data_IF_596837048929
#
_entry.id   IF_596837048929
#
_cell.length_a   1.000
_cell.length_b   1.000
_cell.length_c   1.000
_cell.angle_alpha   90.00
_cell.angle_beta   90.00
_cell.angle_gamma   90.00
#
_symmetry.space_group_name_H-M   'P 1'
#
loop_
_entity.id
_entity.type
_entity.pdbx_description
1 polymer ?
#
# COMPACT_ATOMS: atom_id res chain seq x y z
N UNK A 1 -11.94 -23.40 -52.21
CA UNK A 1 -11.41 -22.23 -51.39
C UNK A 1 -11.09 -22.49 -50.02
N UNK A 2 -9.74 -22.44 -49.56
CA UNK A 2 -9.11 -22.61 -47.87
C UNK A 2 -9.44 -21.26 -47.51
N UNK A 3 -10.10 -20.97 -47.05
CA UNK A 3 -10.13 -19.51 -46.17
C UNK A 3 -9.49 -20.16 -44.85
N UNK A 4 -8.44 -19.79 -44.38
CA UNK A 4 -7.69 -19.99 -43.19
C UNK A 4 -7.49 -18.43 -42.47
N UNK A 5 -8.16 -18.24 -41.37
CA UNK A 5 -8.12 -17.27 -41.55
C UNK A 5 -6.99 -17.04 -39.96
N UNK A 6 -6.23 -16.23 -40.20
CA UNK A 6 -4.67 -15.76 -40.06
C UNK A 6 -5.25 -15.00 -38.44
N UNK A 7 -4.80 -16.03 -37.42
CA UNK A 7 -4.27 -15.08 -35.82
C UNK A 7 -4.51 -14.13 -35.76
N UNK A 8 -5.57 -13.52 -34.92
CA UNK A 8 -5.78 -12.23 -34.40
C UNK A 8 -4.99 -12.48 -32.76
N UNK A 9 -4.04 -11.83 -32.67
CA UNK A 9 -3.41 -11.17 -31.09
C UNK A 9 -4.40 -11.44 -29.98
N UNK A 10 -3.67 -11.46 -29.23
CA UNK A 10 -3.99 -11.74 -27.47
C UNK A 10 -4.57 -10.47 -26.89
N UNK A 11 -5.67 -11.21 -26.53
CA UNK A 11 -6.84 -9.84 -25.91
C UNK A 11 -6.82 -10.47 -24.12
N UNK A 12 -5.40 -10.62 -24.04
CA UNK A 12 -4.88 -11.45 -22.83
C UNK A 12 -4.64 -10.10 -21.43
N UNK A 13 -5.77 -9.85 -20.79
CA UNK A 13 -5.76 -9.76 -19.23
C UNK A 13 -4.77 -8.94 -18.88
N UNK A 14 -5.33 -7.45 -19.18
CA UNK A 14 -4.78 -6.55 -17.93
C UNK A 14 -4.80 -6.49 -16.85
N UNK A 15 -5.47 -7.25 -16.30
CA UNK A 15 -5.58 -7.31 -14.68
C UNK A 15 -4.45 -7.78 -14.13
N UNK A 16 -3.50 -9.26 -14.66
CA UNK A 16 -2.89 -10.21 -14.49
C UNK A 16 -1.32 -9.16 -14.45
N UNK A 17 -0.84 -8.15 -14.97
CA UNK A 17 -0.19 -7.52 -15.82
C UNK A 17 -0.11 -6.45 -14.89
N UNK A 18 -1.42 -5.88 -14.39
CA UNK A 18 -1.24 -4.54 -13.27
C UNK A 18 -0.97 -4.81 -12.07
N UNK A 19 -1.51 -5.90 -11.59
CA UNK A 19 -1.60 -6.30 -10.58
C UNK A 19 0.29 -7.02 -10.46
N UNK A 20 0.95 -7.43 -10.80
CA UNK A 20 2.12 -8.34 -10.85
C UNK A 20 2.69 -7.18 -11.02
N UNK A 21 3.17 -5.70 -11.86
CA UNK A 21 3.56 -4.48 -11.40
C UNK A 21 3.70 -3.80 -9.85
N UNK A 22 2.09 -3.90 -9.51
CA UNK A 22 1.92 -3.74 -8.13
C UNK A 22 2.78 -4.10 -6.99
N UNK A 23 2.63 -5.38 -7.57
CA UNK A 23 3.36 -6.64 -6.62
C UNK A 23 5.15 -6.58 -6.33
N UNK A 24 5.61 -6.11 -7.87
CA UNK A 24 6.89 -5.78 -8.18
C UNK A 24 7.40 -4.41 -7.03
N UNK A 25 6.24 -3.58 -7.39
CA UNK A 25 6.65 -2.32 -7.31
C UNK A 25 7.11 -1.87 -5.58
N UNK A 26 6.10 -2.99 -4.77
CA UNK A 26 5.67 -2.94 -3.23
C UNK A 26 6.93 -4.15 -2.83
N UNK A 27 7.19 -4.98 -3.58
CA UNK A 27 8.16 -5.83 -3.06
C UNK A 27 9.48 -4.96 -2.85
N UNK A 28 9.83 -4.58 -4.19
CA UNK A 28 11.24 -3.57 -4.62
C UNK A 28 11.30 -2.54 -3.14
N UNK A 29 10.19 -1.69 -3.10
CA UNK A 29 9.72 -1.05 -1.83
C UNK A 29 10.06 -1.29 -0.52
N UNK A 30 9.70 -2.26 -0.04
CA UNK A 30 10.01 -3.24 1.33
C UNK A 30 11.84 -3.60 0.89
N UNK A 31 11.66 -4.04 0.12
CA UNK A 31 13.34 -4.82 0.26
C UNK A 31 14.11 -3.44 0.26
N UNK A 32 14.28 -2.41 -0.16
CA UNK A 32 15.12 -1.03 -0.07
C UNK A 32 15.01 -0.90 1.69
N UNK A 33 14.03 -0.53 2.64
CA UNK A 33 14.42 -0.25 3.68
C UNK A 33 14.66 -0.85 4.82
N UNK A 34 14.65 -2.79 4.42
CA UNK A 34 15.24 -3.73 4.60
C UNK A 34 16.77 -4.04 4.49
N UNK A 35 17.10 -4.04 3.62
CA UNK A 35 18.74 -3.74 2.85
C UNK A 35 18.99 -2.62 3.70
N UNK A 36 18.32 -1.29 3.64
CA UNK A 36 19.00 -0.11 4.68
C UNK A 36 19.11 -0.54 6.31
N UNK A 37 18.04 -1.48 6.47
CA UNK A 37 18.13 -1.25 8.40
C UNK A 37 19.41 -2.82 8.53
N UNK A 38 18.91 -3.16 7.44
CA UNK A 38 20.62 -4.77 7.70
C UNK A 38 22.11 -4.23 7.58
N UNK A 39 22.26 -2.97 6.78
CA UNK A 39 23.33 -2.47 6.70
C UNK A 39 23.43 -0.82 6.86
N UNK A 40 23.03 -0.78 8.24
CA UNK A 40 22.97 0.46 9.07
C UNK A 40 24.20 1.25 8.64
N UNK A 41 24.61 2.41 7.52
CA UNK A 41 25.28 2.30 7.19
C UNK A 41 25.31 4.38 7.69
N UNK A 42 24.78 4.32 7.49
CA UNK A 42 23.81 5.90 8.27
C UNK A 42 23.69 5.82 10.06
N UNK A 43 23.18 7.41 10.32
CA UNK A 43 23.31 7.57 11.58
C UNK A 43 21.96 6.65 11.54
N UNK A 44 21.63 6.26 13.32
CA UNK A 44 19.83 5.74 13.67
C UNK A 44 18.97 6.48 13.59
N UNK A 45 19.20 8.00 13.73
CA UNK A 45 17.81 8.55 13.74
C UNK A 45 17.57 9.10 12.39
N UNK A 46 18.95 8.75 11.07
CA UNK A 46 18.15 9.12 9.53
C UNK A 46 17.47 7.96 9.22
N UNK A 47 18.00 6.65 9.51
CA UNK A 47 17.54 5.88 9.18
C UNK A 47 16.13 5.49 9.58
N UNK A 48 15.77 5.67 10.90
CA UNK A 48 14.11 5.50 11.21
C UNK A 48 13.67 6.53 10.54
N UNK A 49 14.38 7.87 10.22
CA UNK A 49 13.27 8.59 9.36
C UNK A 49 13.30 8.24 7.92
N UNK A 50 14.18 7.54 7.51
CA UNK A 50 13.44 7.08 6.34
C UNK A 50 12.73 5.57 6.14
N UNK A 51 12.89 4.99 7.32
CA UNK A 51 12.29 3.68 7.21
C UNK A 51 10.21 3.99 7.94
N UNK A 52 10.16 4.74 8.51
CA UNK A 52 8.96 5.80 8.58
C UNK A 52 8.66 6.11 7.19
N UNK A 53 8.94 6.82 6.68
CA UNK A 53 9.52 7.67 5.28
C UNK A 53 8.45 6.38 3.94
N UNK A 54 9.29 5.33 4.04
CA UNK A 54 8.93 4.06 3.31
C UNK A 54 7.87 3.78 3.49
N UNK A 55 7.58 3.24 5.01
CA UNK A 55 6.40 2.39 5.48
C UNK A 55 4.85 3.61 4.95
N UNK A 56 5.35 4.89 4.84
CA UNK A 56 3.96 5.50 4.77
C UNK A 56 4.07 5.27 3.06
N UNK A 57 4.74 5.55 2.26
CA UNK A 57 4.79 5.39 0.64
C UNK A 57 4.20 3.58 0.40
N UNK A 58 4.60 2.42 1.30
CA UNK A 58 3.81 1.64 1.27
C UNK A 58 2.80 1.00 1.65
N UNK A 59 1.95 1.73 2.21
CA UNK A 59 0.65 2.05 2.64
C UNK A 59 -0.01 2.17 1.01
N UNK A 60 0.48 3.36 0.57
CA UNK A 60 0.00 4.05 -0.80
C UNK A 60 -0.18 3.33 -1.43
N UNK A 61 1.26 2.56 -1.52
CA UNK A 61 1.29 1.87 -3.07
C UNK A 61 0.19 0.61 -2.77
N UNK A 62 0.08 -0.01 -1.65
CA UNK A 62 -0.55 -1.45 -1.17
C UNK A 62 -1.51 -0.90 -1.64
N UNK A 63 -2.63 0.15 -0.88
CA UNK A 63 -3.79 0.18 -1.26
C UNK A 63 -3.99 0.69 -2.81
N UNK A 64 -3.26 1.27 -3.38
CA UNK A 64 -3.76 1.39 -5.03
C UNK A 64 -3.31 0.38 -5.90
N UNK A 65 -2.78 -0.53 -5.42
CA UNK A 65 -2.77 -1.55 -6.70
C UNK A 65 -3.10 -2.87 -5.77
N UNK A 66 -3.12 -2.93 -4.44
CA UNK A 66 -3.64 -4.43 -4.08
C UNK A 66 -5.30 -4.34 -3.98
N UNK A 67 -5.40 -3.10 -3.78
CA UNK A 67 -7.04 -2.85 -3.75
C UNK A 67 -7.56 -2.14 -5.17
N UNK A 68 -7.14 -3.18 -5.71
CA UNK A 68 -7.49 -2.50 -7.97
C UNK A 68 -8.87 -1.72 -7.71
N UNK A 69 -8.46 -0.23 -7.71
CA UNK A 69 -9.64 0.67 -7.87
C UNK A 69 -10.00 0.81 -9.79
N UNK A 70 -10.38 -0.53 -9.89
CA UNK A 70 -11.01 -0.25 -11.23
C UNK A 70 -11.16 0.79 -11.98
N UNK A 71 -10.20 1.36 -12.35
CA UNK A 71 -10.30 2.75 -13.12
C UNK A 71 -11.50 2.67 -14.55
N UNK A 72 -12.15 1.80 -14.23
CA UNK A 72 -13.60 1.31 -15.23
C UNK A 72 -14.65 0.86 -14.21
N UNK A 73 -15.07 0.92 -13.20
CA UNK A 73 -16.38 0.56 -12.31
C UNK A 73 -16.65 2.34 -12.48
N UNK A 74 -18.01 2.22 -12.89
CA UNK A 74 -18.86 3.83 -13.27
C UNK A 74 -18.45 4.63 -12.12
N UNK A 75 -17.86 5.97 -11.91
CA UNK A 75 -18.57 7.03 -11.42
C UNK A 75 -17.73 7.66 -10.44
N UNK A 76 -16.81 7.89 -9.65
CA UNK A 76 -15.98 8.25 -8.79
C UNK A 76 -16.12 7.66 -6.71
N UNK A 77 -17.61 7.21 -7.17
CA UNK A 77 -18.12 6.43 -6.03
C UNK A 77 -17.27 5.51 -5.13
N UNK A 78 -16.70 4.74 -5.64
CA UNK A 78 -15.81 3.92 -5.21
C UNK A 78 -14.54 4.43 -4.63
N UNK A 79 -13.92 5.71 -4.80
CA UNK A 79 -13.06 6.35 -4.72
C UNK A 79 -13.56 7.11 -3.14
N UNK A 80 -14.60 7.58 -3.45
CA UNK A 80 -15.20 8.26 -2.25
C UNK A 80 -15.83 7.01 -1.11
N UNK A 81 -16.24 6.23 -1.44
CA UNK A 81 -16.00 5.24 -0.10
C UNK A 81 -14.51 4.72 0.45
N UNK A 82 -14.07 4.43 -0.21
CA UNK A 82 -12.31 4.19 -0.10
C UNK A 82 -11.62 5.19 1.19
N UNK A 83 -11.83 6.63 0.68
CA UNK A 83 -11.44 7.27 1.12
C UNK A 83 -11.76 7.62 2.09
N UNK A 84 -13.13 7.30 2.85
CA UNK A 84 -14.39 7.14 3.64
C UNK A 84 -13.65 6.44 4.74
N UNK A 85 -13.87 5.18 4.32
CA UNK A 85 -12.87 4.14 4.95
C UNK A 85 -11.25 4.07 5.25
N UNK A 86 -10.67 4.79 4.26
CA UNK A 86 -9.31 5.19 4.71
C UNK A 86 -9.48 6.27 6.34
N UNK A 87 -9.55 6.70 6.40
CA UNK A 87 -10.23 7.93 7.21
C UNK A 87 -10.56 7.01 8.62
N UNK A 88 -11.08 6.52 8.10
CA UNK A 88 -11.88 5.81 9.47
C UNK A 88 -10.91 4.59 10.17
N UNK A 89 -10.07 4.07 9.44
CA UNK A 89 -9.14 3.24 9.60
C UNK A 89 -8.28 4.41 10.55
N UNK A 90 -7.80 5.88 9.77
CA UNK A 90 -6.66 6.17 10.65
C UNK A 90 -7.31 6.56 11.66
N UNK A 91 -8.17 7.44 12.07
CA UNK A 91 -9.12 7.47 13.38
C UNK A 91 -9.21 6.24 14.22
N UNK A 92 -9.53 4.99 14.00
CA UNK A 92 -9.39 4.02 14.95
C UNK A 92 -8.20 3.26 15.41
N UNK A 93 -7.19 3.78 14.93
CA UNK A 93 -5.61 3.29 14.71
C UNK A 93 -5.02 4.40 15.94
N UNK A 94 -5.58 5.68 14.94
CA UNK A 94 -4.41 6.64 15.86
C UNK A 94 -5.39 7.22 17.42
N UNK A 95 -7.03 6.55 17.59
CA UNK A 95 -7.33 6.62 18.76
C UNK A 95 -7.10 5.64 19.80
N UNK A 96 -6.98 4.45 18.40
CA UNK A 96 -6.68 3.19 19.59
C UNK A 96 -5.21 3.35 21.18
N UNK A 97 -4.32 4.08 19.77
CA UNK A 97 -3.19 4.30 20.26
C UNK A 97 -3.06 5.70 21.39
N UNK A 98 -3.92 6.47 21.27
CA UNK A 98 -3.89 7.24 22.00
C UNK A 98 -4.62 6.46 23.54
N UNK A 99 -5.63 6.24 23.65
CA UNK A 99 -6.41 5.52 24.38
C UNK A 99 -5.55 4.69 25.26
N UNK A 100 -4.66 3.68 24.49
CA UNK A 100 -3.50 2.92 25.44
C UNK A 100 -2.44 3.67 26.30
N UNK A 101 -2.51 4.64 25.50
CA UNK A 101 -1.11 5.57 25.94
C UNK A 101 -2.20 6.27 27.43
N UNK A 102 -3.04 6.92 26.63
CA UNK A 102 -3.47 7.74 27.97
C UNK A 102 -3.93 6.53 29.02
N UNK A 103 -4.69 5.94 28.99
CA UNK A 103 -4.77 4.28 29.66
C UNK A 103 -3.89 4.26 30.58
N UNK A 104 -2.62 4.03 29.76
CA UNK A 104 -1.04 3.57 30.57
C UNK A 104 -0.85 4.56 31.29
N UNK A 105 -0.67 5.82 30.80
CA UNK A 105 -0.33 7.45 32.13
C UNK A 105 -0.95 7.49 33.44
N UNK A 106 -2.51 7.24 33.10
CA UNK A 106 -3.49 7.24 34.19
C UNK A 106 -3.61 6.29 35.33
N UNK A 107 -2.89 5.01 34.75
CA UNK A 107 -2.98 3.42 35.31
C UNK A 107 -1.31 3.09 36.16
N UNK A 108 -0.48 4.21 35.67
CA UNK A 108 0.86 4.23 36.24
C UNK A 108 1.24 5.02 37.29
N UNK A 109 0.18 6.35 37.15
CA UNK A 109 -0.03 7.18 37.84
C UNK A 109 -0.23 7.53 39.29
N UNK A 110 -0.40 6.18 39.68
CA UNK A 110 -0.79 5.65 41.26
C UNK A 110 0.31 4.60 41.99
#
# INVERSE_FOLDING_TARGET
>A
MSDNDTSRAGSGHGSTKSYLIGFVICAVLTVIPFMLVMNPTLSRPLTMALLVGFAVVQIIVQLVYFLHMNRSSEGGWNLASFVFTLVILFIVVALSIWIIWSMHFHMMVN
#
